data_IF_053898794276
#
_entry.id   IF_053898794276
#
_cell.length_a   1.000
_cell.length_b   1.000
_cell.length_c   1.000
_cell.angle_alpha   90.00
_cell.angle_beta   90.00
_cell.angle_gamma   90.00
#
_symmetry.space_group_name_H-M   'P 1'
#
loop_
_entity.id
_entity.type
_entity.pdbx_description
1 polymer ?
#
# COMPACT_ATOMS: atom_id res chain seq x y z
N UNK A 1 -7.69 0.38 -26.01
CA UNK A 1 -7.17 1.16 -25.27
C UNK A 1 -7.36 0.67 -23.91
N UNK A 2 -6.07 0.39 -23.24
CA UNK A 2 -6.29 -1.07 -21.96
C UNK A 2 -5.55 0.30 -20.98
N UNK A 3 -6.45 1.07 -20.42
CA UNK A 3 -5.99 1.95 -19.18
C UNK A 3 -5.34 0.54 -18.23
N UNK A 4 -4.36 0.04 -17.75
CA UNK A 4 -3.99 -0.65 -16.58
C UNK A 4 -3.95 0.10 -15.37
N UNK A 5 -4.67 -0.51 -14.29
CA UNK A 5 -4.89 0.49 -12.86
C UNK A 5 -3.57 0.28 -12.40
N UNK A 6 -3.04 1.32 -11.95
CA UNK A 6 -1.82 1.79 -11.25
C UNK A 6 -1.56 0.69 -9.84
N UNK A 7 -2.59 0.91 -9.19
CA UNK A 7 -2.58 -0.03 -7.63
C UNK A 7 -3.49 -0.75 -7.47
N UNK A 8 -3.78 -1.62 -6.99
CA UNK A 8 -4.98 -2.01 -6.04
C UNK A 8 -5.00 -1.90 -4.69
N UNK A 9 -6.23 -1.00 -4.45
CA UNK A 9 -6.24 -0.65 -2.49
C UNK A 9 -7.51 -1.48 -1.86
N UNK A 10 -7.35 -0.89 -0.83
CA UNK A 10 -8.58 -1.50 -0.06
C UNK A 10 -9.80 -0.45 -0.32
N UNK A 11 -10.77 -0.09 -0.70
CA UNK A 11 -12.00 1.27 -0.87
C UNK A 11 -12.69 1.14 0.68
N UNK A 12 -12.93 -0.12 1.01
CA UNK A 12 -13.56 0.02 2.29
C UNK A 12 -13.43 -1.28 3.09
N UNK A 13 -13.78 -1.02 4.41
CA UNK A 13 -13.19 -2.31 5.45
C UNK A 13 -14.44 -1.99 6.59
N UNK A 14 -14.45 -3.55 6.94
CA UNK A 14 -15.68 -3.09 7.93
C UNK A 14 -14.69 -2.43 9.75
N UNK A 15 -15.53 -1.55 10.26
CA UNK A 15 -14.66 -0.58 11.21
C UNK A 15 -15.76 -1.33 12.59
N UNK A 16 -15.00 -1.95 13.74
CA UNK A 16 -15.55 -2.36 14.68
C UNK A 16 -16.33 -1.01 15.76
N UNK A 17 -16.08 -0.02 15.73
CA UNK A 17 -16.37 0.87 16.59
C UNK A 17 -17.70 1.66 15.47
N UNK A 18 -17.58 1.63 14.30
CA UNK A 18 -18.73 2.11 13.89
C UNK A 18 -20.34 1.18 13.43
N UNK A 19 -19.45 0.14 13.44
CA UNK A 19 -20.19 -1.48 13.67
C UNK A 19 -21.12 -1.69 11.86
N UNK A 20 -20.13 -0.99 10.97
CA UNK A 20 -20.72 -0.86 9.29
C UNK A 20 -19.17 -1.56 8.78
N UNK A 21 -19.34 -1.55 7.21
CA UNK A 21 -17.78 -1.17 6.04
C UNK A 21 -18.11 0.16 5.79
N UNK A 22 -16.98 0.75 6.20
CA UNK A 22 -16.58 2.12 6.18
C UNK A 22 -15.41 2.28 4.77
N UNK A 23 -15.27 3.76 4.18
CA UNK A 23 -14.30 3.83 3.69
C UNK A 23 -12.97 4.18 3.78
N UNK A 24 -11.19 3.45 3.50
CA UNK A 24 -10.65 3.72 4.26
C UNK A 24 -9.98 4.92 4.03
N UNK A 25 -8.82 5.58 4.53
CA UNK A 25 -7.69 6.71 4.25
C UNK A 25 -6.19 6.32 4.53
N UNK A 26 -5.68 5.47 4.02
CA UNK A 26 -4.18 5.39 4.41
C UNK A 26 -3.15 6.23 5.13
N UNK A 27 -2.63 5.98 6.26
CA UNK A 27 -1.27 6.78 6.79
C UNK A 27 0.01 6.16 6.58
N UNK A 28 0.92 6.28 7.10
CA UNK A 28 1.97 5.32 6.98
C UNK A 28 2.10 5.37 8.61
N UNK A 29 2.27 3.90 8.67
CA UNK A 29 2.37 3.24 9.94
C UNK A 29 3.96 4.42 10.45
N UNK A 30 3.21 4.12 12.11
CA UNK A 30 4.53 5.11 12.73
C UNK A 30 5.73 4.23 13.19
N UNK A 31 5.72 2.71 12.85
CA UNK A 31 6.70 1.76 12.77
C UNK A 31 8.05 2.29 12.22
N UNK A 32 9.19 2.44 13.25
CA UNK A 32 11.00 2.56 12.29
C UNK A 32 10.91 1.40 11.59
N UNK A 33 11.87 1.38 10.24
CA UNK A 33 12.00 1.01 9.44
C UNK A 33 11.10 -0.26 8.92
N UNK A 34 9.89 -0.19 8.81
CA UNK A 34 8.66 -0.62 8.30
C UNK A 34 8.16 0.03 6.60
N UNK A 35 8.24 -0.59 5.63
CA UNK A 35 7.10 0.74 4.57
C UNK A 35 5.53 0.00 5.14
N UNK A 36 4.76 0.07 6.04
CA UNK A 36 3.74 -0.10 6.59
C UNK A 36 2.37 0.81 6.46
N UNK A 37 1.80 0.60 5.77
CA UNK A 37 0.37 1.68 5.61
C UNK A 37 -0.68 1.57 6.61
N UNK A 38 -1.07 1.93 7.32
CA UNK A 38 -2.26 1.89 8.28
C UNK A 38 -3.67 2.36 7.56
N UNK A 39 -4.61 1.61 7.25
CA UNK A 39 -5.87 1.71 6.84
C UNK A 39 -6.67 2.23 8.32
N UNK A 40 -6.47 3.35 7.95
CA UNK A 40 -7.83 4.09 8.89
C UNK A 40 -9.36 4.37 8.48
N UNK A 41 -10.13 3.99 9.42
CA UNK A 41 -11.58 4.25 9.35
C UNK A 41 -12.08 5.96 8.82
N UNK A 42 -12.62 6.12 7.82
CA UNK A 42 -12.92 7.49 7.56
C UNK A 42 -13.64 8.42 8.60
N UNK A 43 -14.40 7.58 8.81
CA UNK A 43 -15.62 8.03 10.12
C UNK A 43 -14.67 8.23 11.46
N UNK A 44 -14.14 7.54 11.78
CA UNK A 44 -13.58 7.74 12.97
C UNK A 44 -12.31 7.40 13.59
N UNK A 45 -11.64 7.07 12.54
CA UNK A 45 -9.67 7.43 12.36
C UNK A 45 -9.41 5.54 13.05
N UNK A 46 -10.08 4.93 13.35
CA UNK A 46 -9.84 3.62 14.33
C UNK A 46 -8.90 2.99 12.95
N UNK A 47 -7.88 2.01 13.27
CA UNK A 47 -7.40 1.42 12.37
C UNK A 47 -8.07 0.13 12.51
N UNK A 48 -8.54 -0.18 11.25
CA UNK A 48 -8.90 -1.05 10.70
C UNK A 48 -8.36 -2.58 9.66
N UNK A 49 -7.50 -1.98 9.23
CA UNK A 49 -5.76 -2.94 8.85
C UNK A 49 -4.93 -1.95 8.40
N UNK A 50 -3.82 -3.28 8.11
CA UNK A 50 -2.58 -2.47 7.85
C UNK A 50 -2.23 -3.46 6.64
N UNK A 51 -0.89 -2.52 5.93
CA UNK A 51 -0.35 -3.50 4.65
C UNK A 51 0.59 -2.98 4.36
N UNK A 52 1.68 -3.89 3.86
CA UNK A 52 3.49 -3.47 3.45
C UNK A 52 3.27 -3.05 2.02
N UNK A 53 4.01 -1.82 2.02
CA UNK A 53 4.59 -1.63 0.60
C UNK A 53 5.71 -1.99 0.31
N UNK A 54 5.34 -3.12 -0.37
CA UNK A 54 7.24 -3.30 -1.25
C UNK A 54 7.34 -2.91 -2.30
N UNK A 55 8.87 -2.36 -2.75
CA UNK A 55 9.01 -1.45 -3.76
C UNK A 55 9.40 -2.23 -5.02
N UNK A 56 8.41 -2.06 -6.05
CA UNK A 56 8.55 -3.03 -7.18
C UNK A 56 9.98 -2.69 -8.37
N UNK A 57 10.06 -1.50 -7.33
CA UNK A 57 11.39 -0.88 -8.51
C UNK A 57 12.95 -1.35 -8.81
N UNK A 58 13.10 -3.03 -8.04
CA UNK A 58 13.98 -3.74 -7.95
C UNK A 58 14.42 -4.06 -9.35
N UNK A 59 13.01 -4.95 -10.10
CA UNK A 59 13.74 -5.84 -11.02
C UNK A 59 14.40 -4.41 -12.12
N UNK A 60 13.98 -3.65 -12.19
CA UNK A 60 14.31 -2.59 -13.82
C UNK A 60 15.84 -2.18 -13.50
N UNK A 61 16.14 -1.82 -12.17
CA UNK A 61 17.70 -1.53 -11.86
C UNK A 61 18.84 -2.50 -11.92
N UNK A 62 18.36 -3.84 -11.39
CA UNK A 62 19.17 -5.18 -11.68
C UNK A 62 19.02 -5.55 -13.00
N UNK A 63 18.05 -5.37 -13.78
CA UNK A 63 18.43 -5.52 -14.99
C UNK A 63 19.28 -4.58 -16.02
N UNK A 64 19.22 -3.16 -15.85
CA UNK A 64 20.20 -2.61 -16.25
C UNK A 64 21.55 -2.61 -15.40
N UNK A 65 21.78 -3.03 -14.61
CA UNK A 65 23.14 -3.45 -14.20
C UNK A 65 24.26 -4.22 -14.83
N UNK A 66 23.01 -5.25 -14.67
CA UNK A 66 23.82 -6.93 -15.47
C UNK A 66 24.15 -6.25 -16.90
N UNK A 67 22.92 -5.90 -18.07
CA UNK A 67 23.39 -5.53 -19.29
C UNK A 67 24.66 -4.30 -19.26
N UNK A 68 25.03 -3.65 -18.47
CA UNK A 68 26.30 -2.94 -18.00
C UNK A 68 27.58 -3.96 -17.58
N UNK A 69 27.26 -4.92 -17.46
CA UNK A 69 28.56 -5.67 -17.15
C UNK A 69 28.64 -6.86 -18.09
N UNK A 70 27.84 -7.13 -18.64
CA UNK A 70 27.83 -8.31 -19.89
C UNK A 70 28.72 -7.26 -21.21
N UNK A 71 28.75 -6.31 -21.40
CA UNK A 71 29.32 -5.12 -22.35
C UNK A 71 30.93 -4.98 -21.86
#
# INVERSE_FOLDING_TARGET
MGRQFNEFKASELYCPKCGSSQPVRERASALPGSKAVDLLCFRCATVVGQHTVIDQSLPGKLATLVGKLLK
#
